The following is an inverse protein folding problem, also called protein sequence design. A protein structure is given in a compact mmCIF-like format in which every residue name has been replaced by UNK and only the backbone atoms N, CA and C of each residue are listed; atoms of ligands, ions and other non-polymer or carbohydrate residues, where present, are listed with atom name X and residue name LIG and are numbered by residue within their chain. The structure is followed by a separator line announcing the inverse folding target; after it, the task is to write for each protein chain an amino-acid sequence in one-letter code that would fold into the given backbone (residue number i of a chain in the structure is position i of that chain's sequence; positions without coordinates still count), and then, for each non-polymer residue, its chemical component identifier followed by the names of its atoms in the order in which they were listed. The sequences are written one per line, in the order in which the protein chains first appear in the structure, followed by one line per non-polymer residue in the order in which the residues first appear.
data_IF_100144804945
#
_entry.id   IF_100144804945
#
_cell.length_a   1.000
_cell.length_b   1.000
_cell.length_c   1.000
_cell.angle_alpha   90.00
_cell.angle_beta   90.00
_cell.angle_gamma   90.00
#
_symmetry.space_group_name_H-M   'P 1'
#
loop_
_entity.id
_entity.type
_entity.pdbx_description
1 polymer ?
#
# COMPACT_ATOMS: atom_id res chain seq x y z
N UNK A 1 0.26 9.78 11.57
CA UNK A 1 -0.83 10.53 12.63
C UNK A 1 -1.65 11.14 11.58
N UNK A 2 -2.60 11.12 12.14
CA UNK A 2 -4.48 12.00 11.25
C UNK A 2 -4.31 13.57 11.96
N UNK A 3 -3.71 14.20 10.81
CA UNK A 3 -3.88 15.85 11.08
C UNK A 3 -4.90 16.48 11.82
N UNK A 4 -4.51 17.08 12.46
CA UNK A 4 -5.29 18.00 13.28
C UNK A 4 -6.30 19.23 13.00
N UNK A 5 -5.76 19.52 11.22
CA UNK A 5 -5.90 20.16 10.42
C UNK A 5 -7.22 20.75 9.81
N UNK A 6 -8.06 19.32 9.41
CA UNK A 6 -9.07 19.56 8.24
C UNK A 6 -10.08 18.04 9.23
N UNK A 7 -11.23 19.06 9.81
CA UNK A 7 -12.29 18.19 10.24
C UNK A 7 -13.50 17.56 9.49
N UNK A 8 -13.69 16.41 10.07
CA UNK A 8 -14.66 15.53 9.55
C UNK A 8 -16.23 16.18 8.82
N UNK A 9 -16.77 17.13 9.68
CA UNK A 9 -17.86 17.84 9.79
C UNK A 9 -17.86 18.55 8.79
N UNK A 10 -16.76 19.54 8.31
CA UNK A 10 -16.68 20.88 7.41
C UNK A 10 -16.47 20.13 6.22
N UNK A 11 -15.83 18.61 5.74
CA UNK A 11 -16.20 18.26 4.61
C UNK A 11 -17.48 17.67 4.68
N UNK A 12 -18.07 17.11 5.64
CA UNK A 12 -19.80 16.86 5.19
C UNK A 12 -20.58 17.65 4.82
N UNK A 13 -19.91 18.75 5.32
CA UNK A 13 -21.08 20.39 4.75
C UNK A 13 -20.51 20.85 3.25
N UNK A 14 -19.24 20.60 3.52
CA UNK A 14 -18.61 21.02 2.12
C UNK A 14 -19.10 19.96 0.86
N UNK A 15 -19.56 18.61 1.24
CA UNK A 15 -20.05 17.75 0.22
C UNK A 15 -21.39 18.11 0.23
N UNK A 16 -21.88 18.33 1.27
CA UNK A 16 -23.69 18.80 1.04
C UNK A 16 -23.57 20.22 0.18
N UNK A 17 -22.80 21.22 0.33
CA UNK A 17 -22.99 22.29 -0.71
C UNK A 17 -22.90 21.82 -1.80
N UNK A 18 -22.02 20.84 -2.34
CA UNK A 18 -21.81 20.72 -3.55
C UNK A 18 -22.79 19.71 -4.23
N UNK A 19 -23.15 18.64 -3.54
CA UNK A 19 -24.79 18.36 -3.41
C UNK A 19 -25.68 18.96 -3.97
N UNK A 20 -26.18 20.01 -3.21
CA UNK A 20 -27.74 20.99 -3.01
C UNK A 20 -27.21 22.19 -4.02
N UNK A 21 -25.81 22.44 -4.89
CA UNK A 21 -25.41 23.44 -5.74
C UNK A 21 -25.59 25.20 -4.96
N UNK A 22 -25.94 25.20 -3.38
CA UNK A 22 -25.54 26.18 -2.96
C UNK A 22 -25.36 25.60 -1.55
N UNK A 23 -24.97 27.41 -0.58
CA UNK A 23 -24.90 27.36 0.64
C UNK A 23 -26.11 27.29 1.39
N UNK A 24 -27.41 28.38 1.00
CA UNK A 24 -28.54 28.28 1.46
C UNK A 24 -29.45 26.71 1.31
N UNK A 25 -29.14 26.08 0.01
CA UNK A 25 -30.28 24.49 0.11
C UNK A 25 -29.36 23.64 0.78
N UNK A 26 -28.01 23.57 0.96
CA UNK A 26 -27.22 23.06 1.61
C UNK A 26 -27.64 23.20 2.82
N UNK A 27 -27.84 24.34 4.26
CA UNK A 27 -28.11 24.51 5.06
C UNK A 27 -29.67 23.96 5.51
N UNK A 28 -30.03 24.40 4.58
CA UNK A 28 -31.65 23.95 4.78
C UNK A 28 -31.71 22.28 4.98
N UNK A 29 -30.65 21.47 4.14
CA UNK A 29 -30.90 20.29 4.14
C UNK A 29 -29.99 19.47 5.11
N UNK A 30 -29.12 20.35 5.59
CA UNK A 30 -28.53 19.72 7.44
C UNK A 30 -28.97 20.06 8.18
N UNK A 31 -29.93 21.18 8.08
CA UNK A 31 -30.89 21.45 9.68
C UNK A 31 -29.86 22.43 10.11
N UNK A 32 -29.00 22.94 9.73
CA UNK A 32 -27.97 24.38 10.06
C UNK A 32 -28.40 26.14 9.42
N UNK A 33 -28.56 27.05 10.05
CA UNK A 33 -28.43 28.29 9.59
C UNK A 33 -27.34 28.32 8.56
N UNK A 34 -27.39 29.08 7.27
CA UNK A 34 -26.59 29.43 6.36
C UNK A 34 -25.32 29.99 6.85
N UNK A 35 -25.33 31.27 7.93
CA UNK A 35 -24.33 31.30 7.99
C UNK A 35 -23.15 30.24 8.82
N UNK A 36 -23.61 29.25 9.60
CA UNK A 36 -23.03 28.26 10.36
C UNK A 36 -22.11 27.53 8.76
N UNK A 37 -23.22 27.41 7.71
CA UNK A 37 -22.52 26.40 6.67
C UNK A 37 -21.31 27.51 6.04
N UNK A 38 -21.56 28.58 5.66
CA UNK A 38 -20.69 29.62 5.06
C UNK A 38 -19.51 29.69 6.12
N UNK A 39 -19.19 30.02 7.21
CA UNK A 39 -18.30 29.99 8.26
C UNK A 39 -17.18 28.35 8.41
N UNK A 40 -18.08 27.37 8.22
CA UNK A 40 -17.57 25.68 8.15
C UNK A 40 -16.58 25.72 6.84
N UNK A 41 -17.48 26.52 5.35
CA UNK A 41 -16.85 26.39 4.32
C UNK A 41 -15.18 27.27 4.14
N UNK A 42 -16.12 28.62 4.82
CA UNK A 42 -14.81 29.33 4.92
C UNK A 42 -13.14 28.97 5.61
N UNK A 43 -13.51 28.37 7.02
CA UNK A 43 -12.59 27.44 7.41
C UNK A 43 -11.71 26.42 6.80
N UNK A 44 -12.80 25.89 6.06
CA UNK A 44 -12.26 24.90 4.89
C UNK A 44 -11.16 25.46 4.30
N UNK A 45 -11.28 26.63 3.17
CA UNK A 45 -10.67 27.34 2.39
C UNK A 45 -9.50 27.91 3.17
N UNK A 46 -9.33 28.34 4.19
CA UNK A 46 -8.51 28.78 5.01
C UNK A 46 -7.62 27.76 5.50
N UNK A 47 -8.14 26.19 5.74
CA UNK A 47 -7.24 25.46 6.36
C UNK A 47 -6.35 24.43 4.99
N UNK A 48 -7.21 24.57 3.52
CA UNK A 48 -6.60 24.06 2.62
C UNK A 48 -6.01 25.29 2.03
N UNK A 49 -5.88 26.47 1.73
CA UNK A 49 -5.16 27.51 1.47
C UNK A 49 -5.72 27.98 0.19
N UNK A 50 -6.88 27.20 -0.40
CA UNK A 50 -7.25 28.03 -1.30
C UNK A 50 -8.89 28.36 -1.39
N UNK A 51 -9.36 28.64 -2.33
CA UNK A 51 -10.94 28.88 -2.48
C UNK A 51 -11.10 27.81 -3.36
N UNK A 52 -12.56 27.16 -2.41
CA UNK A 52 -12.99 26.20 -3.11
C UNK A 52 -14.16 26.15 -4.18
N UNK A 53 -14.93 27.49 -3.88
CA UNK A 53 -16.26 28.08 -4.62
C UNK A 53 -15.95 29.48 -5.05
N UNK A 54 -16.42 29.68 -6.25
CA UNK A 54 -16.57 30.81 -6.78
C UNK A 54 -18.19 31.11 -7.02
N UNK A 55 -18.27 32.70 -7.57
CA UNK A 55 -19.97 32.96 -7.38
C UNK A 55 -20.09 32.69 -9.24
N UNK A 56 -21.07 31.73 -9.40
CA UNK A 56 -21.85 31.41 -10.70
C UNK A 56 -23.10 32.44 -10.58
N UNK A 57 -23.89 32.14 -11.97
CA UNK A 57 -25.20 32.67 -12.49
C UNK A 57 -25.78 31.74 -11.71
N UNK A 58 -25.63 30.62 -11.08
CA UNK A 58 -26.78 29.85 -10.46
C UNK A 58 -26.56 29.47 -8.80
N UNK A 59 -25.81 30.25 -8.41
CA UNK A 59 -25.21 29.66 -7.12
C UNK A 59 -23.56 29.70 -6.50
N UNK A 60 -23.22 28.92 -6.23
CA UNK A 60 -21.44 28.32 -6.03
C UNK A 60 -21.50 27.42 -6.62
N UNK A 61 -20.61 27.64 -7.93
CA UNK A 61 -19.49 27.00 -8.46
C UNK A 61 -18.22 26.54 -7.90
N UNK A 62 -18.24 25.50 -8.42
CA UNK A 62 -17.12 24.41 -7.75
C UNK A 62 -16.01 25.45 -9.05
N UNK A 63 -14.26 25.50 -7.73
CA UNK A 63 -13.47 25.64 -8.54
C UNK A 63 -12.43 24.54 -9.22
N UNK A 64 -11.62 24.70 -9.64
CA UNK A 64 -10.55 23.19 -10.38
C UNK A 64 -10.22 22.59 -9.05
N UNK A 65 -10.25 23.36 -7.65
CA UNK A 65 -9.58 23.19 -6.67
C UNK A 65 -10.42 22.54 -5.74
N UNK A 66 -11.56 22.97 -5.97
CA UNK A 66 -12.96 22.53 -5.27
C UNK A 66 -13.37 20.95 -5.67
N UNK A 67 -13.26 20.69 -7.39
CA UNK A 67 -13.48 19.35 -7.35
C UNK A 67 -12.34 18.81 -7.37
N UNK A 68 -11.29 19.04 -7.40
CA UNK A 68 -10.15 18.08 -6.90
C UNK A 68 -10.41 17.61 -5.23
N UNK A 69 -10.76 18.44 -4.55
CA UNK A 69 -11.01 17.85 -3.05
C UNK A 69 -12.72 17.61 -3.01
N UNK A 70 -13.59 17.80 -3.47
CA UNK A 70 -14.75 16.58 -3.96
C UNK A 70 -14.30 15.67 -4.08
N UNK A 71 -13.87 15.23 -5.13
CA UNK A 71 -13.36 13.85 -5.69
C UNK A 71 -13.23 12.95 -4.31
N UNK A 72 -12.52 13.56 -3.22
CA UNK A 72 -11.27 12.77 -2.54
C UNK A 72 -12.31 12.55 -0.85
N UNK A 73 -13.38 13.30 -0.73
CA UNK A 73 -14.14 14.00 -0.13
C UNK A 73 -15.21 12.85 0.02
N UNK A 74 -15.65 12.95 -1.39
CA UNK A 74 -16.98 11.77 -1.54
C UNK A 74 -16.23 10.39 -1.35
N UNK A 75 -15.12 10.36 -1.91
CA UNK A 75 -14.35 8.59 -1.42
C UNK A 75 -14.38 8.67 -0.11
N UNK A 76 -13.64 9.29 0.55
CA UNK A 76 -13.80 9.39 2.19
C UNK A 76 -14.51 9.18 2.54
N UNK A 77 -16.02 9.61 2.73
CA UNK A 77 -17.43 9.51 3.29
C UNK A 77 -18.12 8.23 2.28
N UNK A 78 -17.98 7.87 1.41
CA UNK A 78 -18.48 6.29 1.05
C UNK A 78 -17.97 5.53 1.66
N UNK A 79 -16.00 5.41 1.78
CA UNK A 79 -15.66 4.66 2.54
C UNK A 79 -16.01 4.34 3.79
N UNK A 80 -15.98 5.28 4.75
CA UNK A 80 -17.15 5.72 6.00
C UNK A 80 -17.99 5.03 5.79
N UNK A 81 -19.05 5.41 5.47
CA UNK A 81 -20.14 4.22 5.19
C UNK A 81 -20.49 3.22 5.01
N UNK A 82 -19.51 2.75 3.76
CA UNK A 82 -19.34 1.40 3.57
C UNK A 82 -18.64 0.37 4.78
N UNK A 83 -17.88 1.17 5.48
CA UNK A 83 -17.03 0.75 6.38
C UNK A 83 -18.03 0.42 7.80
N UNK A 84 -19.09 1.09 8.27
CA UNK A 84 -19.90 1.21 9.04
C UNK A 84 -20.98 0.04 9.11
N UNK A 85 -21.61 0.03 7.16
CA UNK A 85 -22.15 -0.92 6.99
C UNK A 85 -21.67 -2.58 6.93
N UNK A 86 -20.56 -2.34 6.79
CA UNK A 86 -20.30 -3.73 6.87
C UNK A 86 -20.05 -4.72 8.18
N UNK A 87 -19.97 -4.15 9.40
CA UNK A 87 -20.28 -4.20 10.77
C UNK A 87 -21.76 -4.98 10.70
N UNK A 88 -21.28 -6.23 11.63
CA UNK A 88 -22.69 -6.74 11.80
C UNK A 88 -24.06 -6.10 12.31
N UNK A 89 -25.09 -6.22 11.52
CA UNK A 89 -26.15 -5.18 11.89
C UNK A 89 -26.67 -5.86 13.44
N UNK A 90 -26.75 -4.55 14.36
CA UNK A 90 -27.04 -5.02 15.60
C UNK A 90 -28.71 -4.60 15.78
N UNK A 91 -29.65 -4.91 16.42
CA UNK A 91 -30.68 -4.64 16.09
C UNK A 91 -31.29 -3.06 16.35
N UNK A 92 -30.05 -2.28 16.82
CA UNK A 92 -30.51 -0.63 17.06
C UNK A 92 -30.07 0.26 15.92
N UNK A 93 -29.28 -0.63 14.70
CA UNK A 93 -28.59 -0.28 13.55
C UNK A 93 -29.95 0.48 12.55
N UNK A 94 -30.41 -0.56 12.70
CA UNK A 94 -31.54 0.06 11.60
C UNK A 94 -32.96 0.70 12.20
N UNK A 95 -32.71 1.54 12.94
CA UNK A 95 -33.58 2.79 13.05
C UNK A 95 -33.40 4.12 12.93
N UNK A 96 -31.81 4.63 12.45
CA UNK A 96 -31.20 5.84 12.41
C UNK A 96 -30.64 5.58 10.78
N UNK A 97 -31.34 5.59 9.77
CA UNK A 97 -31.27 5.73 8.73
C UNK A 97 -31.38 6.86 8.03
N UNK A 98 -31.74 7.96 8.73
CA UNK A 98 -32.09 9.34 8.41
C UNK A 98 -31.25 10.08 7.61
N UNK A 99 -29.36 10.10 8.41
CA UNK A 99 -28.46 10.88 7.64
C UNK A 99 -27.22 10.74 7.72
N UNK A 100 -26.99 9.28 7.43
CA UNK A 100 -25.43 8.15 7.26
C UNK A 100 -24.47 8.42 8.55
N UNK A 101 -23.75 7.95 8.64
CA UNK A 101 -22.59 7.71 10.19
C UNK A 101 -22.39 8.76 9.57
N UNK A 102 -21.46 9.08 9.15
CA UNK A 102 -20.52 10.38 8.87
C UNK A 102 -21.13 11.87 9.34
N UNK A 103 -22.16 11.82 9.52
CA UNK A 103 -22.79 13.46 10.22
C UNK A 103 -22.68 13.05 11.71
N UNK A 104 -23.01 11.55 12.16
CA UNK A 104 -22.80 11.60 13.40
C UNK A 104 -20.85 11.15 14.32
N UNK A 105 -20.52 10.63 13.10
CA UNK A 105 -19.03 10.59 13.50
C UNK A 105 -18.20 12.10 13.91
N UNK A 106 -17.12 12.04 15.07
CA UNK A 106 -16.58 13.37 15.13
C UNK A 106 -15.03 12.89 14.97
N UNK A 107 -13.81 13.70 15.12
CA UNK A 107 -13.01 13.29 14.75
C UNK A 107 -12.23 12.82 15.97
N UNK A 108 -12.80 13.36 17.25
CA UNK A 108 -12.22 12.85 18.44
C UNK A 108 -12.56 10.78 18.70
N UNK A 109 -13.70 10.91 18.24
CA UNK A 109 -13.93 8.92 18.26
C UNK A 109 -13.09 8.30 17.16
N UNK A 110 -13.10 8.96 15.62
CA UNK A 110 -12.18 8.27 15.11
C UNK A 110 -10.83 7.95 15.50
N UNK A 111 -9.80 9.04 15.68
CA UNK A 111 -8.65 8.93 16.12
C UNK A 111 -9.07 8.50 17.27
N UNK A 112 -9.28 8.40 18.38
CA UNK A 112 -9.15 7.32 19.74
C UNK A 112 -9.86 5.95 19.44
N UNK A 113 -10.42 5.70 18.09
CA UNK A 113 -10.68 4.38 17.67
C UNK A 113 -9.32 3.65 17.16
N UNK A 114 -8.56 4.50 16.30
CA UNK A 114 -7.46 4.44 15.18
C UNK A 114 -6.72 4.41 16.24
N UNK A 115 -6.43 4.97 17.06
CA UNK A 115 -5.00 5.00 17.93
C UNK A 115 -5.36 3.66 18.98
N UNK A 116 -6.38 3.69 19.65
CA UNK A 116 -6.74 2.40 20.16
C UNK A 116 -6.42 0.88 19.67
N UNK A 117 -6.82 0.67 18.45
CA UNK A 117 -5.93 -0.34 17.48
C UNK A 117 -4.91 -0.47 16.97
N UNK A 118 -4.57 0.70 16.30
CA UNK A 118 -2.78 0.57 16.66
C UNK A 118 -1.85 0.31 17.81
N UNK A 119 -2.41 1.02 18.66
CA UNK A 119 -1.97 0.76 20.18
C UNK A 119 -1.94 -0.55 20.76
N UNK A 120 -3.09 -1.34 20.61
CA UNK A 120 -3.34 -2.80 21.29
C UNK A 120 -4.23 -2.27 22.70
N UNK A 121 -4.46 -1.14 23.02
CA UNK A 121 -4.97 -0.71 24.37
C UNK A 121 -5.22 0.66 24.30
N UNK A 122 -6.72 0.95 25.09
CA UNK A 122 -7.01 2.37 26.19
C UNK A 122 -5.84 3.39 26.53
N UNK A 123 -5.03 2.78 27.42
CA UNK A 123 -3.82 3.51 27.76
C UNK A 123 -3.00 3.76 26.96
N UNK A 124 -2.39 2.80 26.25
CA UNK A 124 -1.25 2.72 25.15
C UNK A 124 -1.82 4.42 24.11
N UNK A 125 -2.92 4.01 23.85
CA UNK A 125 -3.70 5.15 22.85
C UNK A 125 -3.92 6.54 23.52
N UNK A 126 -4.02 6.67 24.80
CA UNK A 126 -4.38 7.83 25.16
C UNK A 126 -2.55 8.76 25.97
N UNK A 127 -2.07 8.11 25.64
CA UNK A 127 -0.46 8.28 26.01
C UNK A 127 -0.01 9.24 24.66
N UNK A 128 -0.42 8.36 23.81
CA UNK A 128 0.23 8.52 21.97
C UNK A 128 -0.44 9.91 21.76
N UNK A 129 -1.74 9.60 22.06
CA UNK A 129 -2.81 11.34 21.64
C UNK A 129 -3.05 12.42 22.29
N UNK A 130 -1.84 12.33 23.90
CA UNK A 130 -1.45 13.35 24.75
C UNK A 130 -2.80 13.58 25.56
N UNK A 131 -4.00 12.55 25.50
CA UNK A 131 -5.27 13.26 26.02
C UNK A 131 -5.45 12.22 27.53
N UNK A 132 -6.37 12.15 28.38
CA UNK A 132 -6.62 11.34 28.94
C UNK A 132 -7.19 10.00 29.33
N UNK A 133 -7.22 8.86 30.03
CA UNK A 133 -7.30 7.90 29.87
C UNK A 133 -9.09 7.59 29.74
N UNK A 134 -9.62 7.94 30.42
CA UNK A 134 -11.31 8.66 30.61
C UNK A 134 -12.06 9.21 28.99
N UNK A 135 -11.19 10.14 28.63
CA UNK A 135 -11.53 10.39 27.19
C UNK A 135 -11.69 9.76 26.40
N UNK A 136 -10.58 8.49 25.98
CA UNK A 136 -10.52 7.84 25.19
C UNK A 136 -11.57 6.86 25.25
N UNK A 137 -11.51 6.34 26.21
CA UNK A 137 -12.63 5.29 26.80
C UNK A 137 -14.26 6.25 26.74
N UNK A 138 -14.73 7.21 26.48
CA UNK A 138 -15.71 7.62 26.29
C UNK A 138 -15.64 8.04 24.63
N UNK A 139 -14.92 8.70 23.98
CA UNK A 139 -14.97 8.55 22.55
C UNK A 139 -15.33 7.03 22.43
N UNK A 140 -14.62 5.89 22.78
CA UNK A 140 -14.48 4.55 22.64
C UNK A 140 -16.17 4.54 22.48
N UNK A 141 -16.76 4.33 23.67
CA UNK A 141 -18.64 4.20 24.09
C UNK A 141 -19.25 4.84 23.12
N UNK A 142 -18.96 6.26 22.84
CA UNK A 142 -19.78 7.07 21.88
C UNK A 142 -19.51 6.50 20.71
N UNK A 143 -18.75 5.81 19.85
CA UNK A 143 -18.21 5.13 18.77
C UNK A 143 -19.43 4.11 18.33
N UNK A 144 -19.13 2.62 19.26
CA UNK A 144 -19.64 2.09 20.00
C UNK A 144 -21.04 2.30 19.38
N UNK A 145 -21.85 3.52 20.57
CA UNK A 145 -23.47 3.81 20.34
C UNK A 145 -23.24 4.39 19.02
N UNK A 146 -22.83 5.09 18.14
CA UNK A 146 -22.82 4.97 16.94
C UNK A 146 -23.02 4.49 15.82
N UNK A 147 -22.12 3.65 15.82
CA UNK A 147 -21.94 2.56 15.03
C UNK A 147 -22.99 1.48 15.15
N UNK A 148 -23.80 1.41 16.72
CA UNK A 148 -24.87 0.33 17.18
C UNK A 148 -24.14 -0.95 17.21
N UNK A 149 -22.40 -1.50 17.40
CA UNK A 149 -21.84 -2.91 17.26
C UNK A 149 -20.86 -2.49 18.55
N UNK A 150 -20.94 -3.28 19.31
CA UNK A 150 -19.05 -4.06 20.03
C UNK A 150 -18.27 -3.69 19.31
N UNK A 151 -17.28 -2.67 19.45
CA UNK A 151 -15.73 -2.55 19.12
C UNK A 151 -14.83 -3.02 19.70
N UNK A 152 -15.33 -3.24 21.19
CA UNK A 152 -13.66 -3.66 21.90
C UNK A 152 -14.19 -4.49 22.89
N UNK A 153 -12.93 -5.36 23.21
CA UNK A 153 -12.69 -6.05 24.36
C UNK A 153 -12.79 -5.57 25.49
N UNK A 154 -13.13 -5.74 26.62
CA UNK A 154 -12.68 -5.47 27.96
C UNK A 154 -12.47 -6.21 28.82
N UNK A 155 -11.19 -6.35 29.40
CA UNK A 155 -10.60 -6.89 30.68
C UNK A 155 -10.77 -5.62 31.86
N UNK A 156 -10.54 -6.29 32.67
CA UNK A 156 -10.19 -5.68 34.24
C UNK A 156 -9.08 -4.67 34.25
N UNK A 157 -8.55 -4.34 33.53
CA UNK A 157 -6.90 -3.51 33.30
C UNK A 157 -7.35 -3.25 31.94
N UNK A 158 -7.62 -3.34 31.24
CA UNK A 158 -7.91 -2.82 29.63
C UNK A 158 -8.78 -3.03 28.72
N UNK A 159 -8.69 -2.16 27.62
CA UNK A 159 -9.93 -2.01 26.76
C UNK A 159 -9.27 -2.08 25.21
N UNK A 160 -9.30 -3.03 24.37
CA UNK A 160 -8.38 -3.35 22.93
C UNK A 160 -9.41 -3.34 21.87
N UNK A 161 -8.92 -2.73 20.97
CA UNK A 161 -10.27 -3.46 19.77
C UNK A 161 -10.33 -4.97 19.14
N UNK A 162 -11.69 -5.25 19.63
CA UNK A 162 -11.73 -6.45 18.47
C UNK A 162 -11.30 -7.02 17.44
N UNK A 163 -11.94 -8.04 17.22
CA UNK A 163 -12.04 -8.06 14.96
C UNK A 163 -12.54 -7.33 14.53
N UNK A 164 -13.93 -7.12 14.90
CA UNK A 164 -14.45 -6.12 13.81
C UNK A 164 -14.37 -4.45 14.37
N UNK A 165 -13.70 -3.98 15.66
CA UNK A 165 -12.95 -3.02 15.85
C UNK A 165 -11.50 -2.52 14.88
N UNK A 166 -10.81 -3.50 14.83
CA UNK A 166 -9.47 -3.87 14.28
C UNK A 166 -9.67 -3.28 12.66
N UNK A 167 -11.27 -4.21 11.82
CA UNK A 167 -11.53 -3.84 10.38
C UNK A 167 -11.98 -2.78 10.40
N UNK A 168 -12.69 -2.36 10.88
CA UNK A 168 -13.19 -0.66 11.13
C UNK A 168 -12.44 0.23 11.12
N UNK A 169 -11.15 -0.15 12.17
CA UNK A 169 -9.98 0.80 12.42
C UNK A 169 -9.12 1.19 11.36
N UNK A 170 -9.10 -0.09 10.48
CA UNK A 170 -7.94 -0.14 9.30
C UNK A 170 -8.97 0.33 7.99
N UNK A 171 -10.43 0.18 7.59
CA UNK A 171 -10.88 0.86 7.02
C UNK A 171 -11.30 2.73 7.16
N UNK A 172 -10.84 2.93 8.11
CA UNK A 172 -11.26 4.39 8.36
C UNK A 172 -9.78 5.16 8.23
N UNK A 173 -8.83 4.43 8.28
CA UNK A 173 -7.15 4.77 8.35
C UNK A 173 -6.98 4.91 6.77
N UNK A 174 -8.15 3.88 5.97
CA UNK A 174 -7.79 4.56 4.62
C UNK A 174 -8.59 5.20 3.69
N UNK A 175 -9.60 5.55 4.07
CA UNK A 175 -10.72 6.67 4.66
C UNK A 175 -10.11 7.69 4.59
N UNK A 176 -9.07 8.13 5.60
CA UNK A 176 -8.61 9.32 5.79
C UNK A 176 -7.21 9.93 5.15
N UNK A 177 -6.55 8.61 4.63
CA UNK A 177 -5.84 8.93 4.03
C UNK A 177 -6.13 9.30 2.31
N UNK A 178 -7.61 9.71 1.86
CA UNK A 178 -7.89 10.08 0.77
C UNK A 178 -7.66 11.63 1.15
N UNK A 179 -7.98 12.38 2.74
CA UNK A 179 -7.30 13.63 2.64
C UNK A 179 -6.06 14.21 2.76
N UNK A 180 -5.18 13.28 3.07
CA UNK A 180 -4.13 13.74 2.44
C UNK A 180 -3.36 13.53 1.08
N UNK A 181 -4.22 12.58 0.28
CA UNK A 181 -3.91 11.88 -0.95
C UNK A 181 -5.07 13.75 -1.76
N UNK A 182 -5.95 14.18 -1.07
CA UNK A 182 -6.58 15.93 -2.21
C UNK A 182 -5.26 17.18 -1.81
N UNK A 183 -4.90 16.69 -0.05
CA UNK A 183 -3.37 18.45 -0.31
C UNK A 183 -2.33 17.44 -1.13
N UNK A 184 -2.43 16.48 -1.31
CA UNK A 184 -1.14 16.04 -2.55
C UNK A 184 -1.61 16.77 -3.98
N UNK A 185 -2.55 16.76 -4.43
CA UNK A 185 -3.49 16.80 -5.24
C UNK A 185 -3.50 18.38 -5.70
N UNK A 186 -4.40 19.04 -4.50
CA UNK A 186 -4.04 20.71 -4.40
C UNK A 186 -2.84 21.28 -4.52
N UNK A 187 -1.73 20.50 -4.38
CA UNK A 187 -0.42 21.13 -4.23
C UNK A 187 0.29 21.38 -5.53
N UNK A 188 -0.56 19.83 -5.80
CA UNK A 188 0.44 19.73 -7.78
C UNK A 188 -0.52 20.21 -8.29
N UNK A 189 -1.62 21.14 -8.23
CA UNK A 189 -2.77 21.73 -9.15
C UNK A 189 -1.83 22.68 -9.21
N UNK A 190 -1.32 23.30 -7.89
CA UNK A 190 -0.33 24.68 -8.29
C UNK A 190 0.61 24.49 -8.29
N UNK A 191 1.43 23.54 -9.26
CA UNK A 191 2.70 23.54 -9.76
C UNK A 191 3.91 23.52 -8.94
N UNK A 192 3.55 23.08 -7.55
CA UNK A 192 4.02 22.84 -6.27
C UNK A 192 4.05 20.96 -6.24
N UNK A 193 5.33 20.63 -6.86
CA UNK A 193 5.43 19.48 -7.03
C UNK A 193 5.36 18.33 -5.52
N UNK A 194 4.59 18.17 -5.06
CA UNK A 194 4.70 17.80 -3.56
C UNK A 194 4.38 16.63 -3.01
N UNK A 195 4.56 15.48 -2.23
CA UNK A 195 3.81 14.53 -1.54
C UNK A 195 4.53 13.47 -1.42
N UNK A 196 4.40 12.40 -1.03
CA UNK A 196 4.67 10.52 -0.57
C UNK A 196 4.33 9.82 -1.19
N UNK A 197 5.26 9.00 -1.80
CA UNK A 197 5.16 7.94 -2.29
C UNK A 197 5.37 6.60 -1.54
N UNK A 198 4.84 6.01 -0.57
CA UNK A 198 5.14 4.32 -0.03
C UNK A 198 5.18 3.12 -0.77
N UNK A 199 6.50 2.99 -0.99
CA UNK A 199 6.43 1.54 -2.22
C UNK A 199 6.91 0.54 -1.08
N UNK A 200 5.73 -0.65 -1.32
CA UNK A 200 6.44 -2.28 -0.63
C UNK A 200 7.34 -2.83 -1.46
N UNK A 201 8.46 -3.31 -1.31
CA UNK A 201 9.20 -3.96 -1.87
C UNK A 201 9.65 -6.11 -1.90
N UNK A 202 9.23 -6.55 -2.40
CA UNK A 202 9.21 -7.90 -2.18
C UNK A 202 11.00 -8.27 -2.44
N UNK A 203 11.34 -9.01 -1.39
CA UNK A 203 13.14 -9.39 -1.82
C UNK A 203 13.08 -10.30 -3.05
N UNK A 204 13.81 -10.17 -3.80
CA UNK A 204 14.60 -10.09 -4.72
C UNK A 204 14.19 -9.29 -6.08
N UNK A 205 13.54 -8.34 -5.68
CA UNK A 205 13.22 -7.14 -6.92
C UNK A 205 14.39 -6.83 -7.24
N UNK A 206 14.66 -6.54 -8.88
CA UNK A 206 15.36 -5.84 -8.97
C UNK A 206 16.14 -4.12 -8.89
N UNK A 207 16.60 -3.92 -8.04
CA UNK A 207 16.92 -2.56 -7.06
C UNK A 207 17.11 -1.74 -8.14
N UNK A 208 18.11 -1.65 -9.32
CA UNK A 208 18.18 -0.63 -10.22
C UNK A 208 17.19 -0.28 -10.53
N UNK A 209 16.47 -1.53 -11.26
CA UNK A 209 14.82 -1.12 -11.65
C UNK A 209 14.28 0.11 -11.02
N UNK A 210 14.41 -0.06 -10.08
CA UNK A 210 13.12 1.19 -8.69
C UNK A 210 13.99 1.99 -8.76
N UNK A 211 15.13 2.08 -8.69
CA UNK A 211 16.36 3.57 -8.62
C UNK A 211 16.37 4.30 -9.57
N UNK A 212 16.27 3.62 -11.20
CA UNK A 212 15.69 4.05 -12.14
C UNK A 212 14.33 4.60 -12.23
N UNK A 213 13.65 3.99 -12.04
CA UNK A 213 11.74 4.70 -12.09
C UNK A 213 11.66 5.90 -10.70
N UNK A 214 12.85 5.92 -9.79
CA UNK A 214 12.33 6.67 -8.89
C UNK A 214 13.22 8.14 -9.65
N UNK A 215 14.36 8.02 -10.09
CA UNK A 215 15.29 9.14 -10.63
C UNK A 215 14.25 9.40 -11.79
N UNK A 216 14.10 8.97 -12.92
CA UNK A 216 12.75 9.53 -13.42
C UNK A 216 11.60 9.83 -12.92
N UNK A 217 11.47 9.88 -12.19
CA UNK A 217 10.29 10.46 -11.43
C UNK A 217 10.60 12.11 -10.81
N UNK A 218 11.79 11.70 -10.08
CA UNK A 218 12.40 12.85 -9.72
C UNK A 218 12.89 14.23 -10.94
N UNK A 219 13.08 13.95 -12.04
CA UNK A 219 12.94 15.02 -13.08
C UNK A 219 11.71 15.68 -13.48
N UNK A 220 10.04 15.06 -13.05
CA UNK A 220 9.23 15.95 -12.81
C UNK A 220 8.89 16.26 -11.83
N UNK A 221 8.87 15.12 -10.43
CA UNK A 221 8.67 15.73 -9.04
C UNK A 221 9.86 15.62 -8.01
N UNK A 222 11.00 16.46 -7.97
CA UNK A 222 12.17 16.95 -7.61
C UNK A 222 11.46 16.96 -5.98
N UNK A 223 10.62 17.45 -5.51
CA UNK A 223 9.91 17.19 -3.67
C UNK A 223 9.60 16.19 -3.54
N UNK A 224 9.08 14.89 -4.55
CA UNK A 224 8.33 14.40 -4.10
C UNK A 224 9.47 13.05 -2.90
N UNK A 225 8.51 12.66 -1.80
CA UNK A 225 9.61 11.70 -1.18
C UNK A 225 8.98 10.22 -1.30
N UNK A 226 10.21 9.36 -1.62
CA UNK A 226 9.30 7.97 -1.91
C UNK A 226 10.39 7.37 -0.75
N UNK A 227 9.31 6.48 -0.56
CA UNK A 227 9.68 5.25 1.20
C UNK A 227 9.75 4.06 0.76
N UNK A 228 10.86 3.70 0.49
CA UNK A 228 10.97 1.93 0.89
C UNK A 228 11.26 1.44 1.34
N UNK A 229 10.28 0.29 1.62
CA UNK A 229 9.60 -0.60 2.72
C UNK A 229 9.94 -2.22 2.31
N UNK A 230 11.45 -2.71 2.77
CA UNK A 230 11.24 -4.47 2.60
C UNK A 230 10.60 -4.60 3.64
N UNK A 231 9.90 -5.88 2.66
CA UNK A 231 9.36 -7.06 3.81
C UNK A 231 9.31 -8.23 3.00
N UNK A 232 8.50 -9.37 4.23
CA UNK A 232 7.95 -10.59 3.52
C UNK A 232 6.36 -9.91 2.62
N UNK A 233 5.91 -10.68 1.94
CA UNK A 233 4.86 -10.73 1.07
C UNK A 233 3.86 -10.45 2.35
N UNK A 234 3.42 -11.20 3.26
CA UNK A 234 2.34 -10.98 4.09
C UNK A 234 2.25 -9.71 4.78
N UNK A 235 3.17 -9.16 5.36
CA UNK A 235 3.80 -8.22 5.64
C UNK A 235 3.44 -7.09 5.10
N UNK A 236 3.70 -6.92 3.49
CA UNK A 236 3.84 -5.59 2.51
C UNK A 236 2.23 -5.82 2.04
N UNK A 237 1.38 -7.11 1.85
CA UNK A 237 -0.09 -6.89 2.40
C UNK A 237 -0.92 -6.35 2.72
N UNK A 238 -0.42 -6.70 4.44
CA UNK A 238 -1.20 -6.22 5.89
C UNK A 238 -0.95 -4.77 5.28
N UNK A 239 -0.07 -4.27 5.11
CA UNK A 239 0.70 -2.66 5.32
C UNK A 239 0.26 -1.92 4.18
N UNK A 240 -0.17 -2.66 2.95
CA UNK A 240 -1.42 -2.07 1.78
C UNK A 240 -2.83 -1.94 2.07
N UNK A 241 -2.87 -2.85 2.78
CA UNK A 241 -4.57 -3.07 3.19
C UNK A 241 -4.80 -1.90 3.76
N UNK A 242 -3.72 -1.46 5.05
CA UNK A 242 -4.10 -0.55 5.54
C UNK A 242 -3.76 0.72 5.45
N UNK A 243 -3.59 1.27 3.76
CA UNK A 243 -3.18 2.41 3.57
C UNK A 243 -1.35 2.83 3.83
N UNK A 244 -0.80 2.00 4.53
CA UNK A 244 0.90 2.79 4.87
C UNK A 244 1.39 2.23 3.93
N UNK A 245 1.41 1.83 2.65
CA UNK A 245 1.94 1.66 1.95
C UNK A 245 0.88 2.00 0.34
N UNK A 246 1.63 2.77 -0.70
CA UNK A 246 0.43 2.32 -1.42
C UNK A 246 0.53 1.65 -2.75
N UNK A 247 1.55 0.78 -2.99
CA UNK A 247 1.83 0.13 -4.19
C UNK A 247 3.09 -1.16 -3.37
N UNK A 248 3.06 -2.55 -3.68
CA UNK A 248 3.77 -3.19 -4.03
C UNK A 248 4.40 -3.67 -5.01
N UNK A 249 5.83 -3.83 -5.11
CA UNK A 249 6.45 -4.11 -6.72
C UNK A 249 7.56 -5.65 -5.91
N UNK A 250 7.29 -6.28 -6.85
CA UNK A 250 7.88 -7.62 -6.83
C UNK A 250 7.33 -8.89 -7.58
N UNK A 251 7.88 -10.26 -6.91
CA UNK A 251 7.37 -11.11 -7.72
C UNK A 251 5.53 -11.43 -7.21
N UNK A 252 4.66 -11.51 -8.17
CA UNK A 252 3.35 -12.07 -8.26
C UNK A 252 2.92 -13.46 -7.59
N UNK A 253 1.84 -14.01 -7.06
CA UNK A 253 1.67 -14.97 -6.42
C UNK A 253 0.82 -15.98 -7.58
N UNK A 254 0.97 -16.86 -7.52
CA UNK A 254 -0.15 -18.02 -7.89
C UNK A 254 -0.87 -18.92 -6.88
N UNK A 255 -2.16 -18.90 -6.14
CA UNK A 255 -3.59 -18.13 -7.08
C UNK A 255 -3.17 -16.50 -6.67
N UNK A 256 -3.56 -15.73 -7.35
CA UNK A 256 -3.77 -14.41 -7.76
C UNK A 256 -4.58 -13.95 -6.33
N UNK A 257 -3.87 -13.16 -5.74
CA UNK A 257 -4.99 -12.82 -4.52
C UNK A 257 -6.32 -12.17 -4.55
N UNK A 258 -7.30 -12.42 -4.21
CA UNK A 258 -8.57 -12.02 -3.89
C UNK A 258 -8.67 -10.71 -2.53
N UNK A 259 -9.91 -10.16 -3.33
CA UNK A 259 -10.21 -9.02 -2.52
C UNK A 259 -9.97 -7.73 -2.53
N UNK A 260 -9.40 -7.50 -1.61
CA UNK A 260 -9.62 -5.35 -2.15
C UNK A 260 -7.96 -5.04 -2.67
N UNK A 261 -7.29 -6.33 -3.24
CA UNK A 261 -6.38 -5.88 -4.25
C UNK A 261 -6.35 -5.94 -5.56
N UNK A 262 -5.48 -5.47 -6.41
CA UNK A 262 -5.52 -5.69 -7.77
C UNK A 262 -3.69 -5.99 -8.26
N UNK A 263 -3.63 -6.98 -8.94
CA UNK A 263 -2.22 -7.15 -9.35
C UNK A 263 -2.17 -7.00 -10.76
N UNK A 264 -0.72 -6.27 -11.24
CA UNK A 264 -0.36 -6.10 -12.57
C UNK A 264 0.42 -6.86 -13.10
N UNK A 265 0.93 -7.36 -13.86
CA UNK A 265 1.91 -7.90 -14.86
C UNK A 265 2.41 -6.80 -15.07
N UNK A 266 4.18 -7.01 -14.73
CA UNK A 266 4.89 -5.94 -15.74
C UNK A 266 6.32 -6.72 -16.53
N UNK A 267 6.31 -7.69 -16.21
CA UNK A 267 7.16 -8.68 -16.54
C UNK A 267 7.43 -10.66 -16.31
N UNK A 268 7.58 -11.16 -17.27
CA UNK A 268 8.27 -12.97 -16.66
C UNK A 268 9.56 -12.40 -16.50
N UNK A 269 9.95 -13.20 -15.29
CA UNK A 269 11.52 -13.30 -14.97
C UNK A 269 12.05 -14.84 -15.17
N UNK A 270 12.67 -15.53 -15.85
CA UNK A 270 13.08 -16.74 -15.97
C UNK A 270 13.79 -16.88 -14.92
N UNK A 271 13.79 -18.00 -14.93
CA UNK A 271 14.81 -18.66 -13.85
C UNK A 271 15.80 -18.90 -14.50
N UNK A 272 17.39 -19.05 -14.21
CA UNK A 272 18.62 -19.62 -14.69
C UNK A 272 19.32 -20.01 -13.51
N UNK A 273 20.33 -21.45 -13.98
CA UNK A 273 21.01 -21.64 -13.21
C UNK A 273 22.49 -21.36 -13.11
N UNK A 274 22.56 -20.93 -12.38
CA UNK A 274 24.25 -19.90 -11.98
C UNK A 274 25.26 -20.05 -11.30
N UNK A 275 26.85 -19.95 -11.40
CA UNK A 275 27.84 -20.05 -10.85
C UNK A 275 28.48 -19.11 -10.76
N UNK A 276 29.89 -19.47 -9.78
CA UNK A 276 30.53 -18.56 -10.08
C UNK A 276 31.40 -18.01 -11.39
N UNK A 277 31.55 -16.70 -12.05
CA UNK A 277 32.53 -16.46 -13.22
C UNK A 277 33.88 -17.80 -13.62
N UNK A 278 35.03 -18.26 -12.32
CA UNK A 278 35.64 -18.67 -12.17
C UNK A 278 35.67 -20.18 -12.31
N UNK A 279 34.10 -20.53 -12.04
CA UNK A 279 33.58 -21.68 -12.02
C UNK A 279 34.05 -22.92 -13.39
N UNK A 280 34.28 -24.63 -12.87
CA UNK A 280 34.65 -24.90 -14.01
C UNK A 280 33.71 -24.93 -15.34
N UNK A 281 32.66 -25.08 -14.84
CA UNK A 281 31.41 -25.00 -15.82
C UNK A 281 31.61 -23.81 -16.52
N UNK A 282 31.56 -22.57 -15.76
CA UNK A 282 31.37 -20.79 -16.82
C UNK A 282 31.48 -20.67 -18.20
N UNK A 283 33.09 -21.89 -18.64
CA UNK A 283 33.52 -21.86 -20.06
C UNK A 283 32.83 -22.98 -20.67
N UNK A 284 31.59 -23.78 -20.69
CA UNK A 284 31.15 -24.79 -21.10
C UNK A 284 30.15 -24.21 -22.09
N UNK A 285 30.01 -24.68 -23.37
CA UNK A 285 29.06 -23.99 -24.31
C UNK A 285 27.72 -24.52 -23.55
N UNK A 286 27.73 -26.24 -23.13
CA UNK A 286 26.64 -26.58 -22.71
C UNK A 286 26.81 -27.25 -21.45
N UNK A 287 26.26 -27.21 -20.67
CA UNK A 287 26.51 -28.10 -19.39
C UNK A 287 24.66 -29.01 -19.32
N UNK A 288 25.42 -30.14 -19.10
CA UNK A 288 24.83 -31.70 -19.08
C UNK A 288 23.89 -31.86 -17.93
N UNK A 289 22.71 -32.32 -17.25
CA UNK A 289 22.18 -32.78 -15.88
C UNK A 289 23.05 -33.25 -14.81
N UNK A 290 24.17 -34.49 -15.83
CA UNK A 290 25.35 -34.71 -15.24
C UNK A 290 26.06 -34.07 -14.31
N UNK A 291 26.34 -33.10 -14.67
CA UNK A 291 27.68 -32.36 -14.58
C UNK A 291 27.25 -31.62 -13.74
N UNK A 292 25.56 -31.18 -13.97
CA UNK A 292 25.41 -30.20 -12.47
C UNK A 292 24.71 -31.25 -11.46
N UNK A 293 24.44 -32.57 -11.71
CA UNK A 293 24.77 -33.10 -10.35
C UNK A 293 25.94 -33.46 -9.38
N UNK A 294 27.00 -33.08 -10.16
CA UNK A 294 28.42 -33.56 -9.79
C UNK A 294 28.84 -32.41 -8.51
N UNK A 295 28.07 -31.07 -8.83
CA UNK A 295 28.38 -29.93 -7.82
C UNK A 295 27.83 -29.81 -6.65
N UNK A 296 28.19 -29.26 -5.73
CA UNK A 296 26.66 -29.02 -4.46
C UNK A 296 26.35 -27.66 -4.97
N UNK A 297 24.57 -27.49 -4.25
CA UNK A 297 24.33 -26.81 -4.61
C UNK A 297 23.58 -25.81 -3.41
N UNK A 298 23.37 -24.56 -3.31
CA UNK A 298 23.17 -23.55 -2.37
C UNK A 298 21.13 -23.43 -2.89
N UNK A 299 20.34 -23.76 -2.14
CA UNK A 299 19.17 -23.61 -2.41
C UNK A 299 18.45 -22.48 -1.42
N UNK A 300 17.18 -22.06 -1.84
CA UNK A 300 16.46 -21.26 -1.37
C UNK A 300 15.57 -22.04 0.17
N UNK A 301 14.97 -21.42 0.83
CA UNK A 301 14.26 -22.21 2.08
C UNK A 301 12.97 -22.65 1.71
N UNK A 302 12.59 -23.83 2.28
CA UNK A 302 11.39 -24.33 1.98
C UNK A 302 9.70 -23.32 1.76
N UNK A 303 9.54 -21.83 2.44
CA UNK A 303 8.71 -21.39 2.32
C UNK A 303 8.73 -20.76 1.29
N UNK A 304 10.16 -20.47 0.50
CA UNK A 304 10.53 -19.53 -0.63
C UNK A 304 9.30 -20.15 -2.22
N UNK A 305 8.76 -19.28 -2.73
CA UNK A 305 8.27 -19.66 -4.03
C UNK A 305 9.11 -20.86 -4.63
N UNK A 306 10.32 -20.03 -4.81
CA UNK A 306 11.35 -20.33 -5.89
C UNK A 306 11.72 -22.22 -5.53
N UNK A 307 11.52 -22.08 -4.41
CA UNK A 307 12.06 -23.77 -3.64
C UNK A 307 11.36 -24.93 -4.38
N UNK A 308 10.00 -24.65 -4.84
CA UNK A 308 9.75 -25.68 -5.69
C UNK A 308 10.23 -25.71 -7.00
N UNK A 309 10.45 -25.10 -7.40
CA UNK A 309 11.08 -24.69 -8.81
C UNK A 309 12.33 -25.60 -8.87
N UNK A 310 13.50 -24.91 -8.06
CA UNK A 310 14.54 -26.05 -7.38
C UNK A 310 14.41 -27.50 -7.25
N UNK A 311 13.45 -27.33 -6.56
CA UNK A 311 12.91 -28.70 -6.19
C UNK A 311 12.95 -29.67 -7.55
N UNK A 312 11.85 -28.90 -8.23
CA UNK A 312 11.50 -30.01 -9.52
C UNK A 312 12.64 -30.52 -10.50
N UNK A 313 13.73 -28.80 -10.42
CA UNK A 313 14.83 -29.28 -10.91
C UNK A 313 15.85 -30.50 -10.61
N UNK A 314 16.15 -30.53 -9.34
CA UNK A 314 17.14 -31.33 -8.76
C UNK A 314 16.27 -32.71 -9.12
N UNK A 315 14.87 -32.82 -8.70
CA UNK A 315 14.39 -34.22 -9.27
C UNK A 315 14.80 -34.84 -10.44
N UNK A 316 14.83 -34.06 -11.70
CA UNK A 316 15.22 -34.03 -13.11
C UNK A 316 16.83 -34.96 -13.05
N UNK A 317 17.48 -34.52 -11.86
CA UNK A 317 19.25 -34.56 -11.67
C UNK A 317 19.20 -36.30 -11.44
N UNK A 318 20.28 -36.89 -12.57
CA UNK A 318 20.58 -38.42 -12.50
C UNK A 318 20.63 -39.53 -10.94
N UNK A 319 21.25 -38.05 -10.23
CA UNK A 319 21.60 -38.53 -8.41
C UNK A 319 20.66 -36.93 -8.20
N UNK A 320 20.98 -37.17 -7.29
CA UNK A 320 20.02 -35.69 -6.53
C UNK A 320 21.70 -35.62 -5.66
N UNK A 321 21.72 -33.80 -5.99
CA UNK A 321 23.22 -33.40 -5.66
C UNK A 321 23.28 -33.35 -4.16
N UNK A 322 24.30 -32.92 -3.62
CA UNK A 322 24.41 -32.17 -2.35
C UNK A 322 23.90 -30.96 -2.50
N UNK A 323 22.86 -30.47 -1.12
CA UNK A 323 22.66 -29.31 -0.78
C UNK A 323 23.84 -29.12 0.37
N UNK A 324 24.10 -28.08 0.10
CA UNK A 324 25.21 -27.08 0.85
C UNK A 324 24.64 -26.50 2.26
N UNK A 325 24.27 -25.21 1.56
CA UNK A 325 23.38 -24.43 2.35
C UNK A 325 21.80 -23.94 1.27
N UNK A 326 20.96 -23.73 2.70
CA UNK A 326 19.50 -23.34 2.52
C UNK A 326 19.69 -21.76 2.99
N UNK A 327 19.27 -21.20 2.11
CA UNK A 327 19.11 -19.46 2.47
C UNK A 327 18.26 -18.57 1.67
N UNK A 328 17.42 -17.92 2.31
CA UNK A 328 16.42 -16.82 1.89
C UNK A 328 17.41 -15.71 1.42
N UNK A 329 18.97 -15.05 2.22
CA UNK A 329 19.59 -13.94 1.39
C UNK A 329 20.56 -14.05 0.19
N UNK A 330 19.56 -13.75 -0.77
CA UNK A 330 20.80 -13.52 -1.85
C UNK A 330 22.05 -12.81 -1.80
N UNK A 331 22.37 -12.08 -0.57
CA UNK A 331 23.82 -11.68 -0.63
C UNK A 331 24.69 -12.93 0.08
N UNK A 332 24.14 -14.29 0.91
CA UNK A 332 24.86 -15.00 1.30
C UNK A 332 24.71 -16.40 0.22
N UNK A 333 24.04 -16.20 -0.51
CA UNK A 333 23.90 -17.15 -1.89
C UNK A 333 24.73 -16.52 -2.68
N UNK A 334 25.23 -15.43 -3.05
CA UNK A 334 26.11 -14.79 -3.52
C UNK A 334 27.82 -15.23 -3.34
N UNK A 335 27.56 -14.61 -1.45
CA UNK A 335 29.35 -15.26 -1.22
C UNK A 335 29.41 -16.48 -1.36
N UNK A 336 28.43 -17.64 -1.22
CA UNK A 336 28.86 -18.94 -1.44
C UNK A 336 29.02 -19.50 -3.08
N UNK A 337 28.64 -18.85 -3.80
CA UNK A 337 28.96 -19.02 -5.01
C UNK A 337 30.14 -18.45 -5.19
N UNK A 338 30.45 -17.42 -4.78
CA UNK A 338 32.08 -16.72 -5.12
C UNK A 338 32.99 -17.81 -4.40
N UNK A 339 32.64 -17.94 -3.29
CA UNK A 339 34.04 -18.88 -2.60
C UNK A 339 33.72 -19.96 -2.99
N UNK A 340 32.82 -20.59 -3.56
CA UNK A 340 33.09 -22.39 -3.68
C UNK A 340 32.26 -22.53 -5.07
N UNK A 341 32.77 -23.83 -5.69
CA UNK A 341 32.51 -24.09 -7.14
C UNK A 341 30.80 -25.04 -6.75
N UNK A 342 30.13 -24.28 -6.20
CA UNK A 342 28.40 -24.54 -5.95
C UNK A 342 27.83 -23.91 -7.04
N UNK A 343 26.60 -24.25 -7.33
CA UNK A 343 25.37 -23.92 -8.29
C UNK A 343 24.37 -23.60 -7.47
N UNK A 344 23.25 -22.38 -8.18
CA UNK A 344 22.16 -22.03 -7.55
C UNK A 344 21.63 -21.83 -8.61
N UNK A 345 19.96 -21.66 -8.54
CA UNK A 345 19.26 -20.66 -9.04
C UNK A 345 18.67 -19.76 -8.85
N UNK A 346 18.97 -18.84 -9.81
CA UNK A 346 18.68 -17.50 -9.97
C UNK A 346 17.50 -16.97 -10.78
N UNK A 347 16.64 -15.73 -10.58
CA UNK A 347 15.94 -15.29 -11.63
C UNK A 347 16.85 -14.40 -12.67
N UNK A 348 16.93 -14.15 -13.81
CA UNK A 348 17.92 -13.66 -15.06
C UNK A 348 17.76 -12.42 -14.71
N UNK A 349 16.92 -11.89 -14.06
CA UNK A 349 17.12 -10.29 -13.81
C UNK A 349 17.82 -9.65 -12.81
N UNK A 350 18.53 -10.61 -12.24
CA UNK A 350 19.49 -10.76 -10.77
C UNK A 350 21.38 -10.46 -11.45
N UNK A 351 20.88 -11.15 -12.76
CA UNK A 351 22.37 -11.36 -13.38
C UNK A 351 22.42 -10.06 -14.31
N UNK A 352 21.40 -9.34 -15.08
CA UNK A 352 21.34 -8.54 -16.10
C UNK A 352 21.16 -7.03 -15.22
N UNK A 353 20.39 -6.87 -13.73
CA UNK A 353 20.11 -5.52 -13.03
C UNK A 353 20.74 -5.45 -11.73
N UNK A 354 21.45 -6.69 -11.40
CA UNK A 354 22.02 -7.11 -9.82
C UNK A 354 23.54 -6.41 -10.22
N UNK A 355 24.42 -6.06 -8.78
CA UNK A 355 25.05 -5.55 -8.44
C UNK A 355 26.25 -7.76 -9.21
N UNK A 356 25.78 -7.94 -9.58
CA UNK A 356 26.05 -9.41 -9.06
C UNK A 356 26.65 -10.02 -10.81
N UNK A 357 26.51 -9.11 -11.17
CA UNK A 357 26.82 -9.54 -12.99
C UNK A 357 28.72 -10.17 -13.15
N UNK A 358 29.32 -9.52 -12.69
CA UNK A 358 30.80 -9.55 -12.75
C UNK A 358 31.45 -10.97 -11.88
N UNK A 359 30.18 -10.82 -10.93
CA UNK A 359 30.65 -12.17 -9.72
C UNK A 359 30.10 -13.57 -10.32
N UNK A 360 28.59 -13.45 -11.03
CA UNK A 360 28.19 -14.53 -11.39
C UNK A 360 28.01 -14.69 -13.05
N UNK A 361 27.83 -16.23 -13.47
CA UNK A 361 27.30 -16.25 -14.62
C UNK A 361 26.12 -17.27 -14.68
N UNK A 362 25.11 -17.25 -15.86
CA UNK A 362 24.06 -18.35 -16.50
C UNK A 362 25.14 -19.16 -16.92
N UNK A 363 24.89 -20.43 -16.61
CA UNK A 363 24.81 -21.36 -17.26
C UNK A 363 23.94 -22.21 -18.76
N UNK A 364 23.87 -22.22 -19.65
CA UNK A 364 23.43 -23.22 -20.79
C UNK A 364 23.09 -24.53 -20.25
N UNK A 365 21.82 -24.13 -20.03
CA UNK A 365 21.11 -25.79 -19.34
C UNK A 365 20.05 -26.07 -20.12
N UNK A 366 19.20 -27.03 -19.88
CA UNK A 366 18.00 -26.71 -20.36
C UNK A 366 17.07 -26.37 -19.02
N UNK A 367 16.31 -25.16 -19.85
CA UNK A 367 16.48 -24.67 -18.45
C UNK A 367 14.68 -24.63 -17.47
N UNK A 368 14.95 -24.84 -16.41
CA UNK A 368 13.60 -25.25 -15.83
C UNK A 368 12.45 -24.45 -16.31
N UNK A 369 11.28 -25.21 -16.97
CA UNK A 369 10.14 -24.33 -17.15
C UNK A 369 9.50 -23.75 -16.26
N UNK A 370 9.54 -22.21 -16.48
CA UNK A 370 8.76 -21.52 -15.77
C UNK A 370 10.11 -20.11 -15.42
N UNK A 371 9.11 -19.37 -14.94
CA UNK A 371 9.66 -17.87 -14.65
C UNK A 371 8.71 -17.38 -13.66
N UNK A 372 9.50 -16.36 -12.81
CA UNK A 372 8.37 -15.86 -11.80
C UNK A 372 7.98 -14.63 -12.35
N UNK A 373 6.31 -14.09 -12.29
CA UNK A 373 5.95 -12.70 -12.55
C UNK A 373 5.78 -12.02 -12.07
N UNK A 374 6.88 -11.19 -12.47
CA UNK A 374 7.44 -9.44 -11.82
C UNK A 374 6.23 -8.72 -11.87
N UNK A 375 5.57 -8.08 -10.97
CA UNK A 375 4.70 -6.68 -11.06
C UNK A 375 4.33 -6.09 -10.07
N UNK A 376 2.88 -5.47 -9.73
CA UNK A 376 2.85 -4.73 -8.86
C UNK A 376 1.32 -4.58 -8.12
N UNK A 377 1.28 -4.50 -6.76
CA UNK A 377 0.05 -4.57 -6.18
C UNK A 377 -0.67 -3.34 -5.79
N UNK A 378 -1.64 -2.97 -5.34
CA UNK A 378 -2.58 -2.10 -5.52
C UNK A 378 -3.63 -2.19 -4.55
N UNK A 379 -4.20 -1.41 -3.74
CA UNK A 379 -5.38 -1.59 -3.28
C UNK A 379 -6.51 -1.56 -4.49
N UNK A 380 -7.59 -2.16 -4.71
CA UNK A 380 -9.14 -1.85 -5.58
C UNK A 380 -9.38 -0.95 -5.64
N UNK A 381 -9.64 -0.17 -4.86
CA UNK A 381 -9.86 1.29 -4.92
C UNK A 381 -9.02 1.82 -4.63
N UNK A 382 -7.84 1.84 -5.24
CA UNK A 382 -6.89 3.17 -5.06
C UNK A 382 -7.15 4.49 -5.97
N UNK A 383 -7.22 5.34 -5.75
CA UNK A 383 -7.11 6.35 -6.68
C UNK A 383 -5.74 7.31 -6.32
N UNK A 384 -4.68 6.88 -7.19
CA UNK A 384 -3.54 7.38 -7.31
C UNK A 384 -3.60 8.79 -7.57
N UNK A 385 -2.75 9.78 -6.67
CA UNK A 385 -2.33 11.10 -6.98
C UNK A 385 -1.45 10.76 -8.49
N UNK A 386 -1.42 12.51 -9.13
CA UNK A 386 -0.22 12.19 -10.23
C UNK A 386 0.50 12.05 -10.04
N UNK A 387 1.38 12.56 -8.91
CA UNK A 387 3.04 12.08 -8.95
C UNK A 387 2.54 10.14 -9.21
N UNK A 388 1.85 9.50 -7.95
CA UNK A 388 2.14 8.13 -8.23
C UNK A 388 1.58 7.53 -9.36
N UNK A 389 0.99 8.12 -9.81
CA UNK A 389 0.43 7.76 -11.67
C UNK A 389 1.74 7.43 -12.52
N UNK A 390 2.15 8.40 -12.65
CA UNK A 390 3.96 8.85 -13.06
C UNK A 390 4.85 7.80 -12.87
N UNK A 391 5.21 7.78 -10.94
CA UNK A 391 5.68 6.59 -10.33
C UNK A 391 5.35 5.41 -11.16
N UNK A 392 3.90 4.80 -11.34
CA UNK A 392 3.76 3.63 -12.23
C UNK A 392 4.00 3.67 -13.80
N UNK A 393 3.76 4.65 -14.62
CA UNK A 393 4.50 5.10 -15.63
C UNK A 393 5.76 4.83 -15.98
N UNK A 394 6.71 5.38 -15.09
CA UNK A 394 7.78 5.24 -15.70
C UNK A 394 8.02 3.68 -15.07
N UNK A 395 7.97 3.45 -13.79
CA UNK A 395 8.10 1.81 -13.47
C UNK A 395 7.92 0.72 -14.62
N UNK A 396 6.99 0.94 -15.34
CA UNK A 396 6.34 0.14 -16.85
C UNK A 396 7.41 0.51 -17.78
N UNK A 397 7.74 1.83 -18.07
CA UNK A 397 8.44 2.06 -19.29
C UNK A 397 10.12 1.77 -19.05
N UNK A 398 10.51 1.66 -17.20
CA UNK A 398 11.64 1.17 -17.13
C UNK A 398 11.82 -0.22 -17.46
N UNK A 399 10.66 -1.03 -16.93
CA UNK A 399 10.31 -2.29 -17.30
C UNK A 399 10.69 -2.78 -18.88
N UNK A 400 9.78 -2.45 -19.83
CA UNK A 400 9.58 -2.41 -21.03
C UNK A 400 11.57 -2.09 -22.00
N UNK A 401 12.16 -0.66 -21.26
CA UNK A 401 13.22 -1.07 -21.82
C UNK A 401 14.53 -1.59 -20.76
N UNK A 402 14.42 -2.88 -20.24
CA UNK A 402 15.26 -3.86 -19.82
C UNK A 402 15.68 -4.70 -21.00
N UNK A 403 16.30 -4.86 -21.26
CA UNK A 403 16.53 -5.99 -22.52
C UNK A 403 16.65 -7.28 -22.05
N UNK A 404 16.22 -8.22 -22.37
CA UNK A 404 15.99 -9.99 -22.29
C UNK A 404 15.03 -9.79 -21.10
N UNK A 405 14.39 -9.43 -20.85
CA UNK A 405 13.01 -9.61 -19.85
C UNK A 405 11.67 -9.96 -20.69
#
# INVERSE_FOLDING_TARGET
MIDDSINLRRLVLFDAVCREGGISQAAEAVGLSQPAVSLAIKKLEETVGTVLFERGYGGSELTREGALLQRRVVRMLEQIESAAAAMPAGARARQSNAGGVCRRLTDSQIRCHVAIADAGSAAEAARRLGISQPAVHRAARDLEDTIGYPLYRRRVHSVSANAAGQELARRLVVALGEIEQARVDLVTARGLAAGRIAVGMLPLMPQRLLARTIGRLRESYPNVAVTIRESTHARLLEDLRFGRLDIIVGALREPRLEGNVVERELFTDPYVVVVRRGHPLAERRRVSLKELAAHGWVVPQQDMPRRAVVDMMLATLPQPPQVLVETSSLAMMIAMLDENDCISLLSRSHILYGNYRNEVVALDVPSPQGGRTVGYTTRADWLPTQPQREFIEQLQAQCRLAPGV
#
